data_IF_576235230672
#
_entry.id   IF_576235230672
#
_cell.length_a   1.000
_cell.length_b   1.000
_cell.length_c   1.000
_cell.angle_alpha   90.00
_cell.angle_beta   90.00
_cell.angle_gamma   90.00
#
_symmetry.space_group_name_H-M   'P 1'
#
loop_
_entity.id
_entity.type
_entity.pdbx_description
1 polymer ?
#
# COMPACT_ATOMS: atom_id res chain seq x y z
N UNK A 1 -14.18 -11.06 0.45
CA UNK A 1 -12.90 -10.88 1.99
C UNK A 1 -11.78 -10.70 1.40
N UNK A 2 -11.00 -9.74 2.37
CA UNK A 2 -9.19 -9.98 1.63
C UNK A 2 -8.90 -10.45 2.43
N UNK A 3 -8.12 -11.55 1.82
CA UNK A 3 -7.32 -12.70 2.55
C UNK A 3 -6.12 -12.03 3.38
N UNK A 4 -6.14 -12.33 4.89
CA UNK A 4 -5.08 -12.01 5.91
C UNK A 4 -4.44 -12.96 5.46
N UNK A 5 -2.79 -12.74 5.28
CA UNK A 5 -1.91 -13.55 5.10
C UNK A 5 -1.31 -13.78 6.45
N UNK A 6 -1.17 -14.79 6.81
CA UNK A 6 -0.07 -15.22 8.05
C UNK A 6 1.71 -14.79 7.91
N UNK A 7 2.15 -14.45 8.97
CA UNK A 7 3.43 -13.98 8.41
C UNK A 7 4.62 -14.40 7.31
N UNK A 8 4.58 -15.96 7.70
CA UNK A 8 4.83 -17.31 6.99
C UNK A 8 4.47 -17.28 5.29
N UNK A 9 3.41 -17.45 5.09
CA UNK A 9 2.42 -17.06 3.56
C UNK A 9 2.46 -15.42 2.82
N UNK A 10 3.08 -14.38 3.89
CA UNK A 10 2.82 -13.09 3.52
C UNK A 10 4.49 -13.28 2.78
N UNK A 11 5.75 -13.85 3.48
CA UNK A 11 6.83 -13.84 3.32
C UNK A 11 6.79 -15.32 1.86
N UNK A 12 6.65 -15.88 1.69
CA UNK A 12 5.99 -17.17 0.97
C UNK A 12 5.84 -16.37 -0.69
N UNK A 13 4.63 -15.12 -0.38
CA UNK A 13 4.05 -14.32 -1.34
C UNK A 13 5.12 -13.63 -1.74
N UNK A 14 5.97 -12.79 -1.11
CA UNK A 14 6.84 -11.82 -1.56
C UNK A 14 7.91 -12.36 -2.05
N UNK A 15 8.38 -13.36 -1.80
CA UNK A 15 9.15 -14.35 -3.03
C UNK A 15 8.70 -14.62 -4.38
N UNK A 16 7.72 -14.75 -4.25
CA UNK A 16 6.67 -15.40 -5.36
C UNK A 16 6.39 -13.96 -6.56
N UNK A 17 6.31 -12.65 -5.76
CA UNK A 17 5.61 -11.54 -6.13
C UNK A 17 6.00 -10.57 -5.60
N UNK A 18 7.29 -9.84 -6.06
CA UNK A 18 8.06 -8.91 -5.67
C UNK A 18 7.01 -7.64 -5.73
N UNK A 19 6.36 -7.82 -6.26
CA UNK A 19 5.07 -6.80 -6.39
C UNK A 19 4.10 -6.61 -4.59
N UNK A 20 4.33 -7.62 -3.90
CA UNK A 20 3.56 -7.51 -2.95
C UNK A 20 4.45 -7.32 -1.74
N UNK A 21 5.55 -6.54 -2.05
CA UNK A 21 6.69 -5.85 -0.94
C UNK A 21 5.36 -4.63 -0.97
N UNK A 22 5.48 -4.65 0.22
CA UNK A 22 4.62 -3.66 0.83
C UNK A 22 5.19 -2.78 2.02
N UNK A 23 4.95 -1.24 1.54
CA UNK A 23 5.38 -0.09 2.18
C UNK A 23 3.95 0.11 3.93
N UNK A 24 5.17 1.19 4.69
CA UNK A 24 4.03 1.79 5.46
C UNK A 24 3.36 2.90 4.72
N UNK A 25 2.15 3.37 5.50
CA UNK A 25 1.33 4.49 4.87
C UNK A 25 2.65 6.05 4.86
N UNK A 26 3.19 5.93 6.10
CA UNK A 26 4.36 7.12 6.08
C UNK A 26 5.33 7.01 4.94
N UNK A 27 6.16 5.85 4.14
CA UNK A 27 6.81 5.74 3.38
C UNK A 27 5.88 5.82 1.97
N UNK A 28 4.80 5.58 2.03
CA UNK A 28 3.84 5.61 0.65
C UNK A 28 4.13 6.95 0.48
N UNK A 29 3.27 7.54 1.74
CA UNK A 29 3.52 8.94 1.36
C UNK A 29 4.59 9.92 1.02
N UNK A 30 5.20 9.55 1.14
CA UNK A 30 7.17 9.61 0.83
C UNK A 30 7.28 9.29 -0.69
N UNK A 31 7.04 8.27 -1.23
CA UNK A 31 6.75 7.95 -2.65
C UNK A 31 5.99 8.66 -3.37
N UNK A 32 4.62 8.96 -3.27
CA UNK A 32 3.99 9.28 -3.78
C UNK A 32 3.40 11.41 -3.52
N UNK A 33 4.76 11.77 -2.93
CA UNK A 33 4.55 13.17 -3.04
C UNK A 33 3.49 13.63 -1.81
N UNK A 34 2.81 13.26 -1.35
CA UNK A 34 1.77 13.75 -0.64
C UNK A 34 1.38 13.33 0.92
N UNK A 35 0.74 13.61 1.98
CA UNK A 35 0.79 13.66 3.23
C UNK A 35 -0.12 12.17 3.62
N UNK A 36 0.65 11.80 4.79
CA UNK A 36 0.14 10.20 5.55
C UNK A 36 -1.56 10.63 5.73
N UNK A 37 -1.69 11.79 5.85
CA UNK A 37 -3.58 11.54 5.96
C UNK A 37 -4.32 11.65 4.47
N UNK A 38 -3.62 11.93 3.68
CA UNK A 38 -4.12 11.63 2.37
C UNK A 38 -4.05 10.27 1.43
N UNK A 39 -3.07 9.85 2.32
CA UNK A 39 -2.83 8.58 1.91
C UNK A 39 -3.64 7.50 2.86
N UNK A 40 -4.01 7.65 4.23
CA UNK A 40 -5.31 7.44 4.59
C UNK A 40 -6.59 7.21 4.44
N UNK A 41 -6.93 8.58 3.33
CA UNK A 41 -7.73 8.67 3.01
C UNK A 41 -8.13 7.70 1.45
N UNK A 42 -6.81 7.57 0.90
CA UNK A 42 -6.84 6.41 0.01
C UNK A 42 -7.40 5.11 0.36
N UNK A 43 -6.73 4.97 1.26
CA UNK A 43 -6.84 3.67 2.03
C UNK A 43 -8.31 3.56 2.02
N UNK A 44 -9.24 4.64 2.94
CA UNK A 44 -10.28 4.39 3.27
C UNK A 44 -11.32 4.71 2.12
N UNK A 45 -10.90 4.87 0.82
CA UNK A 45 -11.85 5.34 -0.23
C UNK A 45 -11.46 3.95 -1.18
N UNK A 46 -10.88 3.33 -0.90
CA UNK A 46 -9.85 1.92 -1.44
C UNK A 46 -9.44 1.93 -2.57
N UNK A 47 -8.82 3.57 -2.97
CA UNK A 47 -8.16 4.02 -4.25
C UNK A 47 -6.67 3.10 -4.01
N UNK A 48 -6.32 3.37 -2.80
CA UNK A 48 -4.98 2.33 -2.11
C UNK A 48 -5.49 0.91 -1.86
N UNK A 49 -4.85 -0.71 -2.20
CA UNK A 49 -5.35 -1.36 -1.30
C UNK A 49 -4.09 -1.65 -0.17
N UNK A 50 -4.61 -2.09 1.19
CA UNK A 50 -4.02 -2.85 1.96
C UNK A 50 -3.55 -4.44 1.87
N UNK A 51 -2.38 -4.81 1.63
CA UNK A 51 -2.01 -6.37 1.65
C UNK A 51 -2.25 -7.15 3.13
N UNK A 52 -1.82 -6.14 4.07
CA UNK A 52 -2.13 -6.56 5.64
C UNK A 52 -1.89 -5.71 6.63
N UNK A 53 -2.44 -5.84 7.83
CA UNK A 53 -2.55 -5.37 9.22
C UNK A 53 -2.27 -6.25 9.90
N UNK A 54 -0.93 -6.01 10.56
CA UNK A 54 -0.51 -6.98 11.80
C UNK A 54 -0.19 -6.00 12.61
N UNK A 55 -0.28 -6.24 14.31
CA UNK A 55 0.22 -5.16 15.37
C UNK A 55 1.15 -6.15 15.96
N UNK A 56 2.14 -5.11 16.47
CA UNK A 56 3.27 -5.09 17.26
C UNK A 56 3.42 -4.73 18.69
N UNK A 57 3.20 -5.18 19.17
CA UNK A 57 2.64 -4.57 20.88
C UNK A 57 1.74 -3.46 20.66
N UNK A 58 1.58 -1.77 20.58
CA UNK A 58 0.90 -0.59 20.51
C UNK A 58 0.85 -0.27 19.64
N UNK A 59 1.73 -0.92 18.49
CA UNK A 59 1.50 -0.31 16.78
C UNK A 59 1.02 -1.03 15.87
N UNK A 60 -0.12 -0.58 15.36
CA UNK A 60 -0.86 -1.13 14.14
C UNK A 60 0.15 -0.83 12.64
N UNK A 61 0.64 -2.33 12.68
CA UNK A 61 1.43 -2.34 11.40
C UNK A 61 0.71 -2.38 9.82
N UNK A 62 0.80 -1.30 9.03
CA UNK A 62 -0.69 -0.92 7.79
C UNK A 62 0.86 -1.48 6.62
N UNK A 63 0.47 -2.70 5.77
CA UNK A 63 1.22 -3.01 4.33
C UNK A 63 0.72 -2.62 2.89
N UNK A 64 1.22 -1.86 2.50
CA UNK A 64 0.37 -1.28 0.75
C UNK A 64 1.29 -1.71 0.02
N UNK A 65 1.20 -2.52 -0.84
CA UNK A 65 1.99 -2.86 -1.95
C UNK A 65 2.06 -2.31 -2.74
N UNK A 66 3.37 -2.43 -3.31
CA UNK A 66 4.39 -1.24 -4.45
C UNK A 66 3.64 -1.17 -5.48
N UNK A 67 3.05 -2.42 -5.99
CA UNK A 67 1.84 -2.53 -7.16
C UNK A 67 1.02 -1.19 -7.58
N UNK A 68 0.36 -1.20 -6.16
CA UNK A 68 -0.72 0.08 -5.97
C UNK A 68 -0.11 0.88 -5.73
N UNK A 69 0.95 1.09 -5.36
CA UNK A 69 1.72 2.31 -5.20
C UNK A 69 1.52 3.09 -6.77
N UNK A 70 2.53 2.00 -7.66
CA UNK A 70 2.99 2.20 -8.80
C UNK A 70 1.78 3.11 -9.74
N UNK A 71 1.11 2.01 -9.59
CA UNK A 71 -0.45 2.08 -10.38
C UNK A 71 -1.62 3.42 -10.16
N UNK A 72 -1.41 3.85 -8.80
CA UNK A 72 -1.92 4.94 -8.30
C UNK A 72 -1.22 6.30 -8.94
N UNK A 73 0.22 5.42 -8.87
CA UNK A 73 1.13 7.18 -9.31
C UNK A 73 1.14 7.17 -11.22
N UNK A 74 0.90 6.02 -11.43
CA UNK A 74 0.39 5.75 -12.92
C UNK A 74 -0.55 6.77 -13.27
N UNK A 75 -2.08 6.59 -12.57
CA UNK A 75 -3.16 6.67 -13.20
C UNK A 75 -2.98 8.23 -12.47
N UNK A 76 -2.56 9.15 -11.72
CA UNK A 76 -2.47 10.09 -10.92
C UNK A 76 -1.87 11.11 -12.06
N UNK A 77 -0.59 10.40 -12.71
CA UNK A 77 0.25 11.26 -13.58
C UNK A 77 -0.66 11.35 -15.09
N UNK A 78 -1.24 10.23 -15.59
CA UNK A 78 -2.43 10.43 -17.15
C UNK A 78 -3.45 11.19 -16.33
N UNK A 79 -4.09 11.48 -15.32
CA UNK A 79 -4.69 12.91 -15.07
C UNK A 79 -4.28 14.10 -15.10
N UNK A 80 -3.16 14.05 -14.99
CA UNK A 80 -2.21 15.52 -15.07
C UNK A 80 -1.98 16.21 -16.53
N UNK A 81 -2.05 15.34 -17.30
CA UNK A 81 -1.48 15.31 -19.24
C UNK A 81 -2.61 15.22 -19.43
N UNK A 82 -3.88 15.56 -19.38
CA UNK A 82 -5.53 15.70 -19.66
C UNK A 82 -6.05 16.80 -19.47
N UNK A 83 -5.55 17.76 -18.59
CA UNK A 83 -5.64 18.96 -18.57
C UNK A 83 -4.30 20.30 -19.39
#
# INVERSE_FOLDING_TARGET
MRKRYSPSEWMAALERDPGLRGHSPAATATRLNISEETVGALILSGALNVADVYEDGEVVNIIIPDRDIQRHAAKSAEMKFEQ
#
